data_IF_286783353928
#
_entry.id   IF_286783353928
#
_cell.length_a   1.000
_cell.length_b   1.000
_cell.length_c   1.000
_cell.angle_alpha   90.00
_cell.angle_beta   90.00
_cell.angle_gamma   90.00
#
_symmetry.space_group_name_H-M   'P 1'
#
loop_
_entity.id
_entity.type
_entity.pdbx_description
1 polymer ?
#
# COMPACT_ATOMS: atom_id res chain seq x y z
N UNK A 1 0.63 76.98 -49.99
CA UNK A 1 0.24 76.33 -48.77
C UNK A 1 0.46 74.86 -48.20
N UNK A 2 1.18 74.52 -47.28
CA UNK A 2 1.01 73.78 -45.99
C UNK A 2 -0.06 72.27 -46.39
N UNK A 3 0.38 71.05 -46.38
CA UNK A 3 0.29 70.44 -45.40
C UNK A 3 -1.00 69.88 -45.44
N UNK A 4 -0.65 67.95 -45.37
CA UNK A 4 -0.86 67.06 -44.29
C UNK A 4 -0.46 65.91 -44.62
N UNK A 5 0.44 65.40 -44.22
CA UNK A 5 1.39 63.61 -44.09
C UNK A 5 0.15 62.80 -43.41
N UNK A 6 -0.50 61.98 -44.07
CA UNK A 6 -1.40 60.91 -42.86
C UNK A 6 -0.30 59.96 -42.99
N UNK A 7 -0.07 59.44 -41.17
CA UNK A 7 0.83 58.83 -41.05
C UNK A 7 0.06 57.20 -40.69
N UNK A 8 1.24 56.43 -41.28
CA UNK A 8 0.88 54.92 -41.09
C UNK A 8 0.46 54.53 -39.96
N UNK A 9 -0.66 54.07 -39.71
CA UNK A 9 -0.80 53.57 -38.18
C UNK A 9 -0.47 51.86 -38.42
N UNK A 10 0.75 51.32 -38.27
CA UNK A 10 0.91 49.73 -37.58
C UNK A 10 -0.33 49.17 -36.73
N UNK A 11 -1.03 48.55 -36.93
CA UNK A 11 -1.94 47.67 -36.72
C UNK A 11 -1.15 46.64 -35.27
N UNK A 12 -0.74 47.12 -34.24
CA UNK A 12 -0.37 46.40 -32.89
C UNK A 12 -1.28 44.94 -33.13
N UNK A 13 -0.53 44.56 -33.53
CA UNK A 13 -1.12 43.06 -33.67
C UNK A 13 -0.94 42.67 -32.08
N UNK A 14 -2.24 42.13 -31.26
CA UNK A 14 -2.19 41.54 -29.91
C UNK A 14 -1.14 40.55 -29.77
N UNK A 15 -0.56 40.43 -28.84
CA UNK A 15 0.10 39.37 -28.10
C UNK A 15 -0.85 38.15 -27.78
N UNK A 16 -0.56 37.36 -29.12
CA UNK A 16 -0.80 35.74 -29.39
C UNK A 16 -1.41 35.42 -27.34
N UNK A 17 -2.43 34.49 -28.06
CA UNK A 17 -3.24 33.97 -26.54
C UNK A 17 -2.11 33.23 -26.13
N UNK A 18 -1.82 33.99 -24.73
CA UNK A 18 -0.29 33.08 -24.04
C UNK A 18 -0.77 31.67 -23.37
N UNK A 19 0.46 30.50 -23.67
CA UNK A 19 0.40 29.12 -23.23
C UNK A 19 0.06 29.13 -22.06
N UNK A 20 -1.66 28.64 -22.03
CA UNK A 20 -2.33 28.50 -20.77
C UNK A 20 -1.60 27.17 -19.87
N UNK A 21 -1.21 27.44 -18.93
CA UNK A 21 -0.94 26.14 -18.05
C UNK A 21 -1.85 25.26 -17.03
N UNK A 22 -3.37 26.27 -17.47
CA UNK A 22 -4.70 25.87 -17.28
C UNK A 22 -4.95 24.14 -17.44
N UNK A 23 -5.05 23.72 -18.54
CA UNK A 23 -5.01 22.39 -18.85
C UNK A 23 -4.51 21.52 -18.00
N UNK A 24 -2.60 22.04 -17.85
CA UNK A 24 -2.35 20.85 -17.13
C UNK A 24 -2.52 20.66 -15.74
N UNK A 25 -2.61 22.20 -14.86
CA UNK A 25 -3.47 22.04 -13.37
C UNK A 25 -4.17 20.91 -13.61
N UNK A 26 -5.36 21.44 -14.33
CA UNK A 26 -6.82 21.11 -14.06
C UNK A 26 -6.67 19.01 -14.12
N UNK A 27 -5.91 18.71 -15.28
CA UNK A 27 -5.40 17.42 -15.47
C UNK A 27 -5.01 16.43 -14.24
N UNK A 28 -3.81 17.43 -13.40
CA UNK A 28 -3.15 17.23 -12.57
C UNK A 28 -3.88 16.90 -11.15
N UNK A 29 -4.84 18.36 -10.93
CA UNK A 29 -6.12 18.30 -9.69
C UNK A 29 -6.64 16.86 -9.72
N UNK A 30 -7.91 16.38 -11.46
CA UNK A 30 -8.10 15.38 -11.53
C UNK A 30 -7.30 13.98 -10.85
N UNK A 31 -6.41 14.04 -11.17
CA UNK A 31 -5.51 12.42 -11.18
C UNK A 31 -5.40 12.73 -9.74
N UNK A 32 -5.16 13.77 -8.55
CA UNK A 32 -5.63 13.46 -7.42
C UNK A 32 -6.89 13.76 -6.63
N UNK A 33 -7.49 13.67 -7.21
CA UNK A 33 -8.71 13.64 -6.88
C UNK A 33 -8.97 12.22 -7.28
N UNK A 34 -8.60 11.49 -7.94
CA UNK A 34 -9.07 9.82 -8.56
C UNK A 34 -8.26 9.41 -7.53
N UNK A 35 -6.95 9.65 -6.96
CA UNK A 35 -6.03 8.94 -6.24
C UNK A 35 -6.47 8.86 -4.87
N UNK A 36 -7.13 10.22 -4.02
CA UNK A 36 -8.16 10.28 -2.95
C UNK A 36 -9.48 9.22 -2.82
N UNK A 37 -9.73 9.23 -4.09
CA UNK A 37 -11.16 8.69 -3.90
C UNK A 37 -10.79 7.26 -3.89
N UNK A 38 -9.66 6.74 -4.99
CA UNK A 38 -9.30 4.93 -5.00
C UNK A 38 -8.69 4.86 -3.64
N UNK A 39 -8.55 5.80 -2.87
CA UNK A 39 -7.47 5.61 -1.47
C UNK A 39 -8.36 5.06 -0.58
N UNK A 40 -9.55 6.14 -0.36
CA UNK A 40 -11.08 5.92 0.43
C UNK A 40 -11.38 4.93 0.72
N UNK A 41 -11.74 4.21 -0.84
CA UNK A 41 -12.79 2.88 -1.11
C UNK A 41 -11.49 1.92 -0.90
N UNK A 42 -10.15 1.94 -1.00
CA UNK A 42 -9.06 0.62 -0.66
C UNK A 42 -9.06 0.24 0.87
N UNK A 43 -8.82 -0.94 1.00
CA UNK A 43 -8.59 -1.87 2.10
C UNK A 43 -7.01 -2.88 1.44
N UNK A 44 -6.04 -2.65 2.47
CA UNK A 44 -4.98 -3.27 2.24
C UNK A 44 -4.68 -4.43 3.38
N UNK A 45 -4.98 -5.96 3.11
CA UNK A 45 -4.41 -6.72 4.26
C UNK A 45 -2.67 -6.86 3.83
N UNK A 46 -2.13 -6.28 4.92
CA UNK A 46 -0.25 -6.45 4.27
C UNK A 46 0.24 -7.83 5.09
N UNK A 47 0.97 -8.92 4.41
CA UNK A 47 1.62 -10.00 5.22
C UNK A 47 2.79 -10.10 5.08
N UNK A 48 3.32 -11.10 5.70
CA UNK A 48 5.46 -11.13 5.33
C UNK A 48 5.49 -12.87 5.01
N UNK A 49 6.05 -12.68 3.89
CA UNK A 49 6.73 -14.36 3.85
C UNK A 49 7.95 -14.64 4.87
N UNK A 50 8.16 -13.89 5.62
CA UNK A 50 8.94 -14.62 6.99
C UNK A 50 8.70 -14.07 8.26
N UNK A 51 9.00 -14.69 9.40
CA UNK A 51 8.87 -14.08 10.92
C UNK A 51 9.46 -14.52 11.23
N UNK A 52 10.99 -13.71 10.81
CA UNK A 52 12.36 -13.63 10.97
C UNK A 52 12.75 -12.54 11.51
N UNK A 53 11.66 -11.23 10.41
CA UNK A 53 12.24 -10.06 10.94
C UNK A 53 12.00 -9.23 12.55
N UNK A 54 13.06 -8.83 12.88
CA UNK A 54 13.00 -8.63 14.62
C UNK A 54 11.87 -7.26 14.00
N UNK A 55 12.04 -6.16 13.11
CA UNK A 55 11.47 -5.25 13.03
C UNK A 55 9.44 -5.58 13.01
N UNK A 56 9.25 -6.91 12.16
CA UNK A 56 7.99 -6.49 11.97
C UNK A 56 7.53 -7.04 13.57
N UNK A 57 8.19 -7.86 13.94
CA UNK A 57 8.14 -8.15 15.99
C UNK A 57 7.92 -6.76 16.40
N UNK A 58 8.51 -6.18 16.57
CA UNK A 58 8.75 -4.40 17.40
C UNK A 58 7.64 -3.73 16.65
N UNK A 59 7.03 -3.98 15.42
CA UNK A 59 6.21 -2.83 15.17
C UNK A 59 4.79 -3.27 15.25
N UNK A 60 4.89 -4.32 15.05
CA UNK A 60 3.35 -5.23 14.57
C UNK A 60 3.04 -5.76 15.90
N UNK A 61 3.76 -6.52 16.40
CA UNK A 61 3.40 -7.74 17.31
C UNK A 61 3.66 -7.01 18.80
N UNK A 62 2.95 -6.48 19.14
CA UNK A 62 3.45 -5.32 20.50
C UNK A 62 4.74 -5.19 21.42
N UNK A 63 5.83 -4.94 20.57
CA UNK A 63 6.77 -5.38 20.70
C UNK A 63 7.45 -6.10 21.48
N UNK A 64 6.99 -7.39 20.82
CA UNK A 64 7.16 -8.92 20.82
C UNK A 64 6.72 -9.82 21.56
N UNK A 65 5.16 -8.79 22.40
CA UNK A 65 4.35 -9.52 22.79
C UNK A 65 3.52 -10.10 22.31
N UNK A 66 2.92 -9.77 21.49
CA UNK A 66 1.52 -10.37 20.54
C UNK A 66 2.48 -12.11 19.45
N UNK A 67 1.73 -11.93 18.51
CA UNK A 67 1.89 -13.25 17.68
C UNK A 67 1.75 -13.18 15.99
N UNK A 68 2.68 -14.23 15.25
CA UNK A 68 2.49 -13.99 14.26
C UNK A 68 2.02 -15.33 13.79
N UNK A 69 0.30 -15.18 12.81
CA UNK A 69 -0.41 -16.25 12.06
C UNK A 69 0.45 -16.84 10.85
N UNK A 70 0.42 -17.82 10.96
CA UNK A 70 1.36 -18.14 9.06
C UNK A 70 0.20 -18.64 8.34
N UNK A 71 -0.87 -18.53 7.58
CA UNK A 71 -1.13 -18.83 6.83
C UNK A 71 -0.75 -20.14 5.17
N UNK A 72 -1.34 -20.92 4.82
CA UNK A 72 -1.49 -21.42 3.59
C UNK A 72 -2.31 -20.68 2.37
N UNK A 73 -1.69 -19.86 1.84
CA UNK A 73 -2.22 -19.14 0.91
C UNK A 73 -2.76 -19.80 -0.94
N UNK A 74 -2.70 -20.66 -0.88
CA UNK A 74 -2.55 -21.39 -2.01
C UNK A 74 -3.95 -21.88 -2.93
N UNK A 75 -4.74 -22.05 -2.02
CA UNK A 75 -6.55 -22.76 -2.39
C UNK A 75 -7.32 -21.54 -1.61
N UNK A 76 -7.27 -20.87 -1.01
CA UNK A 76 -8.41 -19.75 -0.24
C UNK A 76 -8.49 -18.50 -0.81
N UNK A 77 -9.69 -17.99 -0.98
CA UNK A 77 -9.73 -16.65 -1.45
C UNK A 77 -9.98 -15.87 -0.12
N UNK A 78 -9.65 -15.03 0.28
CA UNK A 78 -8.95 -13.67 -0.73
C UNK A 78 -7.36 -13.97 -0.85
N UNK A 79 -6.21 -14.82 -0.06
CA UNK A 79 -5.44 -15.26 -0.04
C UNK A 79 -4.46 -15.21 -1.25
N UNK A 80 -5.34 -16.40 -2.18
CA UNK A 80 -4.82 -16.56 -3.75
C UNK A 80 -4.10 -15.10 -4.59
N UNK A 81 -4.83 -13.93 -4.05
CA UNK A 81 -4.69 -12.22 -4.47
C UNK A 81 -3.39 -11.82 -3.96
N UNK A 82 -2.66 -12.29 -2.93
CA UNK A 82 -1.22 -11.42 -2.27
C UNK A 82 -0.48 -10.99 -3.96
N UNK A 83 -0.37 -9.89 -3.64
CA UNK A 83 0.83 -9.26 -4.86
C UNK A 83 2.01 -8.40 -3.38
N UNK A 84 3.78 -9.33 -4.23
CA UNK A 84 4.92 -9.25 -3.29
C UNK A 84 4.97 -7.45 -3.46
N UNK A 85 5.03 -6.55 -2.22
CA UNK A 85 5.75 -5.27 -2.39
C UNK A 85 6.92 -5.02 -2.85
N UNK A 86 7.16 -4.19 -3.96
CA UNK A 86 8.03 -3.51 -4.08
C UNK A 86 8.68 -2.40 -3.86
N UNK A 87 10.29 -2.62 -3.34
CA UNK A 87 10.95 -1.61 -2.38
C UNK A 87 11.79 -0.91 -2.94
N UNK A 88 11.55 0.53 -2.71
CA UNK A 88 12.15 1.54 -3.72
C UNK A 88 13.16 2.74 -2.95
N UNK A 89 14.09 3.16 -2.92
CA UNK A 89 14.88 4.51 -2.53
C UNK A 89 14.21 5.57 -2.97
N UNK A 90 12.97 5.61 -3.92
CA UNK A 90 12.93 6.59 -4.75
C UNK A 90 11.11 6.41 -4.09
N UNK A 91 10.56 7.44 -3.91
CA UNK A 91 8.79 7.96 -3.07
C UNK A 91 8.19 7.51 -4.81
N UNK A 92 7.19 6.61 -4.43
CA UNK A 92 5.91 6.47 -5.38
C UNK A 92 5.62 8.33 -5.57
N UNK A 93 5.48 8.59 -7.25
CA UNK A 93 4.81 9.62 -7.52
C UNK A 93 3.72 9.46 -8.59
N UNK A 94 2.41 10.00 -8.34
CA UNK A 94 1.56 9.61 -9.58
C UNK A 94 1.77 9.73 -10.81
N UNK A 95 2.67 10.62 -10.63
CA UNK A 95 3.51 11.09 -12.58
C UNK A 95 4.49 11.48 -12.43
N UNK A 96 5.75 11.88 -13.41
CA UNK A 96 6.60 12.44 -13.45
C UNK A 96 6.69 13.56 -14.56
N UNK A 97 7.89 14.52 -13.88
CA UNK A 97 8.27 15.74 -15.03
C UNK A 97 7.84 14.86 -16.16
N UNK A 98 8.54 14.05 -16.68
CA UNK A 98 9.14 13.77 -18.23
C UNK A 98 7.30 13.33 -18.79
N UNK A 99 6.68 12.81 -18.47
CA UNK A 99 5.00 12.23 -18.43
C UNK A 99 4.10 13.33 -18.35
N UNK A 100 4.17 14.70 -17.29
CA UNK A 100 4.00 15.66 -17.80
C UNK A 100 4.34 16.73 -18.72
N UNK A 101 5.28 16.57 -18.91
CA UNK A 101 5.38 17.34 -20.52
C UNK A 101 5.04 17.03 -21.45
N UNK A 102 5.20 15.44 -21.67
CA UNK A 102 5.05 14.96 -22.75
C UNK A 102 3.41 14.59 -22.84
N UNK A 103 2.85 15.25 -21.95
CA UNK A 103 1.02 15.21 -21.79
C UNK A 103 0.81 16.27 -22.38
N UNK A 104 1.95 17.79 -22.32
CA UNK A 104 1.71 19.19 -22.30
C UNK A 104 2.08 19.20 -23.82
N UNK A 105 2.89 18.63 -24.74
CA UNK A 105 3.27 18.84 -25.96
C UNK A 105 2.14 17.79 -27.03
N UNK A 106 1.41 16.92 -26.05
CA UNK A 106 0.51 16.15 -27.06
C UNK A 106 0.93 14.99 -27.54
N UNK A 107 2.48 14.68 -27.60
CA UNK A 107 3.18 13.22 -27.41
C UNK A 107 2.53 11.52 -26.92
N UNK A 108 1.53 11.84 -26.13
CA UNK A 108 0.95 10.44 -25.66
C UNK A 108 -0.42 11.03 -25.07
N UNK A 109 -1.24 10.20 -25.34
CA UNK A 109 -2.41 10.31 -23.93
C UNK A 109 -1.72 8.80 -23.31
N UNK A 110 -1.52 9.58 -22.17
CA UNK A 110 -1.01 9.00 -20.70
C UNK A 110 -1.33 7.65 -20.32
N UNK A 111 -0.60 6.75 -21.06
CA UNK A 111 -0.24 5.10 -20.19
C UNK A 111 1.10 5.57 -19.23
N UNK A 112 0.32 6.00 -18.49
CA UNK A 112 1.04 5.24 -17.03
C UNK A 112 1.83 4.45 -16.89
N UNK A 113 3.15 3.83 -16.74
CA UNK A 113 3.66 2.82 -16.65
C UNK A 113 3.22 1.72 -15.74
N UNK A 114 2.02 1.87 -14.97
CA UNK A 114 1.57 1.54 -14.17
C UNK A 114 0.53 1.59 -13.92
N UNK A 115 -0.99 1.41 -12.95
CA UNK A 115 -1.60 1.50 -12.79
C UNK A 115 -1.72 2.39 -11.20
N UNK A 116 -2.33 2.77 -10.86
CA UNK A 116 -2.38 3.69 -9.64
C UNK A 116 -2.55 2.86 -8.15
N UNK A 117 -3.33 1.56 -8.68
CA UNK A 117 -3.47 0.63 -7.32
C UNK A 117 -1.96 0.34 -7.27
N UNK A 118 -0.60 -0.11 -8.35
CA UNK A 118 0.33 -0.61 -8.34
C UNK A 118 1.18 -0.01 -7.33
N UNK A 119 0.94 1.68 -6.89
CA UNK A 119 1.68 2.37 -6.12
C UNK A 119 1.29 2.13 -4.39
N UNK A 120 0.04 1.59 -4.15
CA UNK A 120 0.09 0.93 -2.80
C UNK A 120 0.68 -0.42 -2.51
N UNK A 121 1.50 -0.95 -4.03
CA UNK A 121 2.28 -2.09 -3.56
C UNK A 121 3.98 -1.66 -3.18
N UNK A 122 3.78 0.02 -3.04
CA UNK A 122 5.23 0.26 -3.10
C UNK A 122 5.49 0.29 -1.70
N UNK A 123 6.98 0.02 -1.37
CA UNK A 123 7.30 0.64 -0.08
C UNK A 123 8.56 1.46 0.04
N UNK A 124 9.63 1.97 0.87
CA UNK A 124 10.66 1.92 1.65
C UNK A 124 11.72 1.22 1.60
N UNK A 125 12.62 1.35 0.62
CA UNK A 125 13.76 -0.03 0.92
C UNK A 125 14.50 -0.14 1.82
N UNK A 126 14.46 1.07 3.09
CA UNK A 126 14.48 0.74 4.55
C UNK A 126 13.97 -0.33 5.14
N UNK A 127 12.95 -0.73 4.82
CA UNK A 127 11.82 -1.76 5.43
C UNK A 127 11.54 -3.13 4.66
N UNK A 128 12.91 -3.18 3.43
CA UNK A 128 12.70 -4.54 2.28
C UNK A 128 12.76 -5.82 3.50
N UNK A 129 13.56 -6.20 4.67
CA UNK A 129 13.32 -7.20 5.45
C UNK A 129 12.45 -7.41 5.69
N UNK A 130 11.14 -6.83 6.10
CA UNK A 130 9.68 -6.97 6.02
C UNK A 130 8.75 -8.51 5.19
N UNK A 131 9.59 -8.08 3.64
CA UNK A 131 9.30 -8.71 2.82
C UNK A 131 8.23 -8.92 2.53
N UNK A 132 7.35 -8.21 2.62
CA UNK A 132 5.79 -7.75 2.46
C UNK A 132 5.18 -8.29 1.11
N UNK A 133 3.81 -9.10 1.25
CA UNK A 133 3.03 -8.68 0.28
C UNK A 133 1.63 -8.36 1.03
N UNK A 134 1.08 -7.82 -0.39
CA UNK A 134 -0.30 -7.38 0.12
C UNK A 134 -1.66 -7.70 -0.99
N UNK A 135 -2.20 -7.98 -0.53
CA UNK A 135 -4.00 -8.15 -0.74
C UNK A 135 -4.78 -6.81 -0.61
N UNK A 136 -5.19 -6.50 -1.94
CA UNK A 136 -5.82 -5.42 -2.27
C UNK A 136 -7.52 -5.28 -2.75
N UNK A 137 -8.52 -4.72 -1.77
CA UNK A 137 -9.41 -4.39 -2.46
C UNK A 137 -9.72 -2.88 -2.47
N UNK A 138 -10.08 -3.10 -4.15
CA UNK A 138 -10.88 -1.59 -3.97
C UNK A 138 -12.20 -1.39 -4.42
N UNK A 139 -13.23 -0.83 -4.20
CA UNK A 139 -14.55 -0.84 -4.77
C UNK A 139 -14.48 0.56 -5.27
N UNK A 140 -15.22 0.50 -6.34
CA UNK A 140 -15.69 1.40 -7.36
C UNK A 140 -16.54 2.28 -6.99
N UNK A 141 -17.93 1.89 -5.67
CA UNK A 141 -19.05 2.00 -5.35
C UNK A 141 -18.48 2.86 -4.14
N UNK A 142 -19.85 3.09 -3.73
CA UNK A 142 -19.45 3.65 -1.90
C UNK A 142 -19.59 2.81 -0.88
N UNK A 143 -19.08 1.84 -1.11
CA UNK A 143 -19.27 0.27 -0.25
C UNK A 143 -18.11 0.41 0.61
N UNK A 144 -17.52 1.35 0.31
CA UNK A 144 -15.82 1.12 1.60
C UNK A 144 -15.51 2.44 1.69
N UNK A 145 -16.56 3.34 1.18
CA UNK A 145 -16.65 4.89 1.51
C UNK A 145 -15.81 5.29 2.88
N UNK A 146 -14.58 5.86 3.34
CA UNK A 146 -14.09 6.44 4.90
C UNK A 146 -15.29 6.79 5.44
N UNK A 147 -15.92 6.47 6.60
CA UNK A 147 -16.61 7.48 7.27
C UNK A 147 -16.00 8.17 7.95
N UNK A 148 -16.55 8.93 8.68
CA UNK A 148 -15.81 9.61 10.44
C UNK A 148 -15.37 8.72 11.32
N UNK A 149 -16.35 7.26 10.87
CA UNK A 149 -16.04 6.29 12.14
C UNK A 149 -15.17 5.37 11.50
N UNK A 150 -13.69 5.32 12.57
CA UNK A 150 -12.80 4.48 12.42
C UNK A 150 -13.51 2.66 12.38
N UNK A 151 -14.21 2.67 13.09
CA UNK A 151 -15.01 1.06 13.41
C UNK A 151 -15.15 0.46 12.04
N UNK A 152 -15.91 1.61 10.64
CA UNK A 152 -15.91 0.87 9.37
C UNK A 152 -14.48 1.12 8.59
N UNK A 153 -13.32 1.16 8.83
CA UNK A 153 -11.82 1.68 8.12
C UNK A 153 -11.68 0.09 8.36
N UNK A 154 -12.05 -1.01 8.32
CA UNK A 154 -11.74 -2.63 8.13
C UNK A 154 -13.12 -3.60 7.55
N UNK A 155 -12.47 -4.66 7.31
CA UNK A 155 -13.08 -5.48 6.69
C UNK A 155 -13.15 -6.48 7.50
N UNK A 156 -14.63 -7.36 7.77
CA UNK A 156 -14.20 -8.67 9.09
C UNK A 156 -14.59 -9.91 7.94
N UNK A 157 -13.23 -9.85 7.30
CA UNK A 157 -13.72 -11.26 6.44
C UNK A 157 -12.65 -12.52 7.00
N UNK A 158 -13.62 -13.87 7.01
CA UNK A 158 -13.75 -14.44 7.57
C UNK A 158 -12.14 -15.47 6.71
N UNK A 159 -11.65 -16.16 7.35
CA UNK A 159 -10.48 -17.35 6.47
C UNK A 159 -10.71 -18.58 6.73
N UNK A 160 -10.39 -19.76 6.00
CA UNK A 160 -10.90 -21.33 6.13
C UNK A 160 -9.96 -21.80 7.16
N UNK A 161 -10.82 -22.53 8.10
CA UNK A 161 -10.23 -22.57 9.50
C UNK A 161 -9.05 -23.81 9.19
N UNK A 162 -8.63 -24.66 7.70
CA UNK A 162 -7.40 -25.25 7.36
C UNK A 162 -6.06 -24.28 6.72
N UNK A 163 -6.61 -23.15 6.26
CA UNK A 163 -5.63 -22.36 5.44
C UNK A 163 -4.94 -21.36 7.17
N UNK A 164 -4.94 -21.41 8.12
CA UNK A 164 -4.54 -20.85 9.72
C UNK A 164 -3.51 -22.48 9.48
N UNK A 165 -2.18 -22.31 9.42
CA UNK A 165 -1.11 -23.89 9.82
C UNK A 165 -0.30 -23.44 11.01
N UNK A 166 -0.26 -22.71 11.66
CA UNK A 166 0.85 -22.12 12.65
C UNK A 166 0.63 -21.03 13.05
N UNK A 167 0.88 -20.65 14.77
CA UNK A 167 1.20 -19.61 14.99
C UNK A 167 2.64 -19.53 15.79
N UNK A 168 2.93 -18.20 15.90
CA UNK A 168 4.61 -18.24 16.27
C UNK A 168 4.41 -17.38 17.37
N UNK A 169 4.76 -17.25 18.66
CA UNK A 169 4.53 -16.84 19.69
C UNK A 169 6.03 -15.79 19.91
N UNK A 170 5.58 -14.72 20.11
CA UNK A 170 6.54 -13.34 20.61
C UNK A 170 7.41 -13.83 21.95
N UNK A 171 8.88 -13.44 21.87
CA UNK A 171 9.84 -13.56 22.37
C UNK A 171 9.24 -13.09 24.21
N UNK A 172 8.39 -12.47 24.28
CA UNK A 172 7.93 -11.60 25.40
C UNK A 172 6.19 -11.73 25.80
N UNK A 173 5.91 -12.84 25.29
CA UNK A 173 4.30 -13.11 25.76
C UNK A 173 4.14 -13.54 26.88
N UNK A 174 3.09 -14.02 27.41
CA UNK A 174 3.04 -13.39 28.71
C UNK A 174 2.25 -15.68 28.99
N UNK A 175 2.45 -16.15 29.64
CA UNK A 175 2.11 -17.00 30.06
C UNK A 175 0.83 -17.66 29.65
N UNK A 176 -0.22 -16.09 30.22
CA UNK A 176 -1.50 -15.95 30.20
C UNK A 176 -2.01 -16.20 28.88
N UNK A 177 -1.44 -15.06 27.63
CA UNK A 177 -1.89 -15.01 27.17
C UNK A 177 -1.38 -15.98 25.73
N UNK A 178 -0.78 -16.70 26.16
CA UNK A 178 -0.50 -17.84 25.31
C UNK A 178 -1.23 -19.65 25.76
N UNK A 179 -1.64 -19.38 26.61
CA UNK A 179 -2.65 -20.59 27.11
C UNK A 179 -3.90 -19.79 26.54
N UNK A 180 -4.37 -18.76 26.26
CA UNK A 180 -5.54 -18.28 26.02
C UNK A 180 -5.42 -18.41 24.24
N UNK A 181 -4.25 -17.97 23.89
CA UNK A 181 -4.55 -18.15 22.52
C UNK A 181 -4.42 -19.45 22.15
N UNK A 182 -3.64 -20.16 22.44
CA UNK A 182 -3.53 -22.10 22.06
C UNK A 182 -4.94 -22.32 22.61
N UNK A 183 -5.72 -22.37 23.84
CA UNK A 183 -6.93 -22.84 23.71
C UNK A 183 -7.62 -22.30 22.63
N UNK A 184 -8.01 -21.16 22.00
CA UNK A 184 -8.49 -20.32 21.10
C UNK A 184 -8.32 -21.76 19.89
N UNK A 185 -7.28 -21.41 19.01
CA UNK A 185 -6.71 -21.98 17.95
C UNK A 185 -6.93 -23.67 17.88
N UNK A 186 -6.42 -24.43 19.07
CA UNK A 186 -6.61 -25.65 19.02
C UNK A 186 -8.28 -25.82 19.19
N UNK A 187 -9.21 -25.01 19.42
CA UNK A 187 -10.56 -25.46 19.41
C UNK A 187 -11.09 -25.13 18.10
N UNK A 188 -10.54 -24.34 17.46
CA UNK A 188 -10.82 -23.86 16.18
C UNK A 188 -10.34 -23.90 14.82
N UNK A 189 -9.23 -24.07 15.02
CA UNK A 189 -8.54 -24.49 13.77
C UNK A 189 -7.50 -25.58 13.89
N UNK A 190 -7.98 -26.78 13.93
CA UNK A 190 -6.88 -28.06 14.25
C UNK A 190 -7.14 -28.72 12.94
N UNK A 191 -6.05 -29.18 12.44
CA UNK A 191 -4.56 -28.99 13.36
C UNK A 191 -3.74 -28.02 12.98
N UNK A 192 -3.36 -26.95 13.90
CA UNK A 192 -2.14 -26.04 14.34
C UNK A 192 -0.75 -26.52 14.50
N UNK A 193 0.04 -26.21 14.20
CA UNK A 193 1.43 -26.17 14.99
C UNK A 193 1.86 -24.60 15.98
N UNK A 194 2.03 -24.90 17.05
CA UNK A 194 2.78 -23.90 17.88
C UNK A 194 4.31 -24.01 17.80
N UNK A 195 5.03 -22.77 17.95
CA UNK A 195 6.15 -22.40 17.64
C UNK A 195 6.36 -20.92 18.72
N UNK A 196 7.70 -21.40 19.26
CA UNK A 196 7.89 -20.19 20.42
C UNK A 196 9.21 -19.25 19.89
N UNK A 197 9.34 -18.43 20.38
CA UNK A 197 10.82 -17.69 20.08
C UNK A 197 11.76 -18.28 21.16
N UNK A 198 13.05 -18.43 20.20
CA UNK A 198 14.37 -18.58 21.18
C UNK A 198 14.74 -17.39 20.43
N UNK A 199 15.80 -16.99 21.79
CA UNK A 199 17.60 -16.45 21.65
C UNK A 199 18.34 -17.10 21.02
N UNK A 200 18.77 -16.49 19.40
CA UNK A 200 19.72 -16.80 18.84
C UNK A 200 21.07 -16.30 19.95
N UNK A 201 22.06 -17.23 19.73
CA UNK A 201 23.13 -16.90 20.34
C UNK A 201 24.03 -16.13 20.20
N UNK A 202 24.02 -15.95 18.85
CA UNK A 202 25.15 -15.26 17.62
C UNK A 202 24.80 -14.47 16.98
N UNK A 203 23.44 -14.30 16.63
CA UNK A 203 22.60 -12.93 15.58
C UNK A 203 21.42 -12.82 16.19
N UNK A 204 20.84 -11.71 15.53
CA UNK A 204 19.98 -10.76 15.91
C UNK A 204 18.56 -11.31 15.41
N UNK A 205 18.73 -12.65 14.88
CA UNK A 205 17.67 -12.99 14.06
C UNK A 205 16.86 -13.77 15.35
N UNK A 206 15.54 -13.91 14.60
CA UNK A 206 14.39 -14.40 15.70
C UNK A 206 14.72 -16.34 15.33
N UNK A 207 15.10 -16.88 16.02
CA UNK A 207 14.59 -18.22 16.05
C UNK A 207 13.26 -18.53 16.83
N UNK A 208 13.05 -19.92 16.24
CA UNK A 208 11.23 -21.18 16.39
C UNK A 208 11.91 -21.97 16.41
N UNK A 209 11.41 -22.75 17.93
CA UNK A 209 11.10 -23.97 17.90
C UNK A 209 9.81 -24.57 17.85
N UNK A 210 9.48 -25.55 17.43
CA UNK A 210 7.93 -26.18 18.05
C UNK A 210 7.54 -26.64 19.29
N UNK A 211 6.19 -26.54 19.49
CA UNK A 211 5.80 -26.88 21.18
C UNK A 211 4.82 -27.62 20.87
#
# INVERSE_FOLDING_TARGET
GRKTASMTRAKRTAPSPSCCPRPLELKLRKLECAWQKMISSARVLAMSDTVRDPGSWRRYADSHRGVALKFDCRESEPLTDARQVSYSNVRPTLTTVREQVKDLVGLTRSQTGGTMQDKLLMKSRADAGEREWRVLRVSDADGFASSEDPATWYLDEGFQADDLRSVYFGSNITAEDQAEITALANERYSPIVFYRTVLAAETYEMEFERI
#
